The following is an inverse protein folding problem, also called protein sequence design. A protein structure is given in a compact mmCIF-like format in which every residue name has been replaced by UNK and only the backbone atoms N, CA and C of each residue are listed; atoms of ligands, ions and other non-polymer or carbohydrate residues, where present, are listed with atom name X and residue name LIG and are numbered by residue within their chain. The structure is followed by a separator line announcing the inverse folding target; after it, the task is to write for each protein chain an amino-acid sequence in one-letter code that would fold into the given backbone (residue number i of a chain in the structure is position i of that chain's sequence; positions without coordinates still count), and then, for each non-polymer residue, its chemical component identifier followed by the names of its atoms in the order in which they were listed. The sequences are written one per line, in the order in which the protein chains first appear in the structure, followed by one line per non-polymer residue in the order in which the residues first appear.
data_IF_728213218782
#
_entry.id   IF_728213218782
#
_cell.length_a   1.000
_cell.length_b   1.000
_cell.length_c   1.000
_cell.angle_alpha   90.00
_cell.angle_beta   90.00
_cell.angle_gamma   90.00
#
_symmetry.space_group_name_H-M   'P 1'
#
loop_
_entity.id
_entity.type
_entity.pdbx_description
1 polymer ?
#
# COMPACT_ATOMS: atom_id res chain seq x y z
N UNK A 1 11.31 18.22 -5.34
CA UNK A 1 9.56 18.77 -5.61
C UNK A 1 9.03 17.41 -4.99
N UNK A 2 8.40 17.67 -3.74
CA UNK A 2 8.48 16.53 -3.09
C UNK A 2 6.97 16.76 -2.05
N UNK A 3 6.40 17.95 -2.25
CA UNK A 3 5.21 18.53 -1.47
C UNK A 3 4.07 18.38 -0.70
N UNK A 4 3.61 17.27 -2.22
CA UNK A 4 2.43 16.71 -1.84
C UNK A 4 1.88 16.11 -0.49
N UNK A 5 2.84 15.00 -0.48
CA UNK A 5 2.67 13.79 1.11
C UNK A 5 2.60 15.12 2.12
N UNK A 6 4.18 16.30 2.15
CA UNK A 6 4.26 16.39 3.88
C UNK A 6 2.91 17.91 3.78
N UNK A 7 2.32 18.18 2.76
CA UNK A 7 1.30 19.12 2.73
C UNK A 7 0.20 18.71 3.23
N UNK A 8 -0.25 17.17 2.40
CA UNK A 8 -1.39 16.29 3.03
C UNK A 8 -1.22 16.00 4.66
N UNK A 9 -0.29 15.65 4.93
CA UNK A 9 0.12 15.11 6.75
C UNK A 9 -0.02 16.62 7.25
N UNK A 10 0.56 18.01 6.70
CA UNK A 10 -0.12 19.04 7.49
C UNK A 10 -0.92 19.31 7.24
N UNK A 11 -2.40 19.09 6.70
CA UNK A 11 -4.00 19.39 6.61
C UNK A 11 -4.27 18.42 7.28
N UNK A 12 -3.82 17.44 7.65
CA UNK A 12 -4.78 16.39 8.42
C UNK A 12 -4.06 16.88 10.21
N UNK A 13 -2.87 17.31 10.43
CA UNK A 13 -2.67 17.29 11.77
C UNK A 13 -3.06 19.02 11.97
N UNK A 14 -3.47 19.86 10.53
CA UNK A 14 -3.11 21.15 11.27
C UNK A 14 -4.08 21.65 12.69
N UNK A 15 -5.13 21.29 12.44
CA UNK A 15 -6.73 21.51 14.06
C UNK A 15 -5.93 20.74 14.96
N UNK A 16 -4.75 20.08 15.26
CA UNK A 16 -4.78 19.24 16.61
C UNK A 16 -3.09 19.04 16.61
N UNK A 17 -2.06 20.19 16.19
CA UNK A 17 -0.84 20.09 16.76
C UNK A 17 -0.64 20.17 17.80
N UNK A 18 -1.66 21.42 18.36
CA UNK A 18 -1.12 22.03 19.91
C UNK A 18 -2.18 21.22 20.90
N UNK A 19 -2.45 19.67 20.69
CA UNK A 19 -3.10 18.82 21.81
C UNK A 19 -2.57 17.68 22.08
N UNK A 20 -2.46 17.02 23.23
CA UNK A 20 -2.26 15.80 23.50
C UNK A 20 -1.82 14.68 22.72
N UNK A 21 -1.19 13.81 22.27
CA UNK A 21 -0.28 12.86 21.38
C UNK A 21 -1.41 12.23 21.62
N UNK A 22 -2.54 11.53 22.31
CA UNK A 22 -3.65 10.67 22.46
C UNK A 22 -5.02 11.78 21.62
N UNK A 23 -4.85 13.22 21.68
CA UNK A 23 -5.73 13.80 20.87
C UNK A 23 -5.33 13.52 19.15
N UNK A 24 -4.26 13.86 19.13
CA UNK A 24 -3.35 13.52 17.85
C UNK A 24 -4.22 12.41 17.20
N UNK A 25 -3.70 11.20 18.09
CA UNK A 25 -3.98 9.54 17.94
C UNK A 25 -5.60 8.85 17.71
N UNK A 26 -6.28 9.91 18.29
CA UNK A 26 -8.18 9.66 18.36
C UNK A 26 -8.51 10.35 17.18
N UNK A 27 -8.09 11.68 16.73
CA UNK A 27 -8.35 12.30 15.68
C UNK A 27 -7.41 11.87 14.11
N UNK A 28 -6.57 11.20 13.91
CA UNK A 28 -6.20 10.54 12.84
C UNK A 28 -6.93 8.72 12.84
N UNK A 29 -7.53 8.38 14.05
CA UNK A 29 -8.45 6.96 13.81
C UNK A 29 -9.84 7.54 13.35
N UNK A 30 -10.51 8.84 14.32
CA UNK A 30 -11.88 8.87 13.94
C UNK A 30 -11.61 9.10 12.22
N UNK A 31 -10.80 10.11 11.82
CA UNK A 31 -10.98 10.52 10.42
C UNK A 31 -10.71 9.63 9.34
N UNK A 32 -9.66 8.54 9.64
CA UNK A 32 -9.88 7.50 8.80
C UNK A 32 -10.19 6.54 8.37
N UNK A 33 -11.59 6.09 9.79
CA UNK A 33 -12.63 5.45 10.22
C UNK A 33 -13.61 5.95 9.26
N UNK A 34 -14.19 7.52 9.11
CA UNK A 34 -14.52 7.71 8.73
C UNK A 34 -14.50 8.25 6.77
N UNK A 35 -13.72 7.61 6.25
CA UNK A 35 -13.35 7.73 5.15
C UNK A 35 -13.58 6.08 4.76
N UNK A 36 -13.19 4.97 5.62
CA UNK A 36 -13.69 3.46 5.37
C UNK A 36 -15.17 3.66 5.04
N UNK A 37 -15.63 3.81 5.93
CA UNK A 37 -17.34 4.39 5.55
C UNK A 37 -17.86 5.11 4.74
N UNK A 38 -16.95 6.14 4.43
CA UNK A 38 -17.23 6.28 3.21
C UNK A 38 -17.04 5.97 1.84
N UNK A 39 -15.86 5.28 1.83
CA UNK A 39 -15.47 3.88 0.79
C UNK A 39 -16.43 2.76 0.80
N UNK A 40 -16.70 2.65 2.01
CA UNK A 40 -17.92 1.53 1.94
C UNK A 40 -19.57 1.65 1.31
N UNK A 41 -19.66 2.71 1.90
CA UNK A 41 -20.94 3.76 1.16
C UNK A 41 -20.74 3.60 -0.45
N UNK A 42 -19.88 4.15 -1.00
CA UNK A 42 -19.07 4.26 -2.57
C UNK A 42 -19.34 2.89 -2.87
N UNK A 43 -18.78 1.98 -2.69
CA UNK A 43 -18.78 0.85 -3.00
C UNK A 43 -20.24 0.13 -3.13
N UNK A 44 -21.16 0.37 -2.09
CA UNK A 44 -22.67 -0.70 -1.75
C UNK A 44 -23.53 0.08 -2.77
N UNK A 45 -23.38 1.45 -3.11
CA UNK A 45 -23.72 2.26 -4.32
C UNK A 45 -23.61 1.87 -5.61
N UNK A 46 -22.47 1.57 -6.12
CA UNK A 46 -21.72 0.76 -7.04
C UNK A 46 -22.40 -0.53 -7.14
N UNK A 47 -22.44 -1.30 -5.95
CA UNK A 47 -23.26 -3.11 -6.56
C UNK A 47 -24.53 -2.57 -6.45
N UNK A 48 -25.38 -1.46 -6.12
CA UNK A 48 -26.74 -1.38 -6.52
C UNK A 48 -27.09 -0.53 -7.98
N UNK A 49 -26.04 0.73 -8.52
CA UNK A 49 -26.03 0.84 -9.85
C UNK A 49 -25.64 -0.20 -10.50
N UNK A 50 -26.65 -0.03 -11.77
CA UNK A 50 -25.99 -0.70 -13.25
C UNK A 50 -24.96 0.49 -13.89
N UNK A 51 -23.84 -0.41 -14.10
CA UNK A 51 -22.81 0.69 -14.66
C UNK A 51 -22.76 0.34 -15.69
N UNK A 52 -22.23 0.70 -16.78
CA UNK A 52 -22.48 0.27 -18.38
C UNK A 52 -20.91 -0.05 -18.65
N UNK A 53 -21.06 -1.42 -18.99
CA UNK A 53 -19.79 -2.48 -19.27
C UNK A 53 -19.81 -1.89 -21.07
N UNK A 54 -18.51 -1.91 -22.07
CA UNK A 54 -18.58 -1.85 -23.61
C UNK A 54 -18.03 -2.94 -23.75
N UNK A 55 -16.92 -3.92 -22.68
CA UNK A 55 -16.84 -5.25 -23.94
C UNK A 55 -16.14 -5.95 -22.42
N UNK A 56 -16.49 -7.33 -22.81
CA UNK A 56 -15.85 -8.69 -21.77
C UNK A 56 -15.25 -9.56 -22.51
N UNK A 57 -14.64 -10.02 -22.55
CA UNK A 57 -14.13 -11.45 -23.10
C UNK A 57 -14.45 -12.66 -22.28
N UNK A 58 -14.89 -13.95 -22.18
CA UNK A 58 -14.93 -14.77 -21.57
C UNK A 58 -13.90 -15.89 -21.50
N UNK A 59 -13.21 -15.87 -22.52
CA UNK A 59 -11.82 -16.54 -21.97
C UNK A 59 -10.78 -16.23 -21.52
N UNK A 60 -10.56 -14.50 -21.70
CA UNK A 60 -9.41 -13.71 -20.75
C UNK A 60 -10.15 -13.35 -19.92
N UNK A 61 -10.01 -13.02 -18.33
CA UNK A 61 -10.74 -12.25 -17.43
C UNK A 61 -10.47 -11.04 -17.21
N UNK A 62 -10.67 -9.73 -18.72
CA UNK A 62 -10.54 -8.74 -18.84
C UNK A 62 -12.06 -7.80 -19.43
N UNK A 63 -11.75 -7.10 -18.57
CA UNK A 63 -13.27 -6.04 -18.66
C UNK A 63 -12.64 -4.81 -18.83
N UNK A 64 -13.34 -4.26 -20.05
CA UNK A 64 -13.23 -2.75 -20.46
C UNK A 64 -14.50 -1.59 -19.82
N UNK A 65 -14.24 -1.30 -18.17
CA UNK A 65 -14.82 -0.85 -17.63
C UNK A 65 -14.87 0.99 -18.15
N UNK A 66 -16.32 1.51 -18.67
CA UNK A 66 -16.71 3.00 -18.77
C UNK A 66 -17.10 3.72 -16.99
N UNK A 67 -16.39 4.88 -16.80
CA UNK A 67 -16.68 5.35 -15.64
C UNK A 67 -18.12 6.52 -16.28
N UNK A 68 -18.87 6.10 -15.85
CA UNK A 68 -20.37 6.89 -16.67
C UNK A 68 -19.94 8.41 -15.42
N UNK A 69 -20.51 9.79 -15.84
CA UNK A 69 -20.07 10.58 -15.18
C UNK A 69 -20.50 10.80 -13.32
N UNK A 70 -19.45 10.74 -12.80
CA UNK A 70 -19.55 10.67 -11.29
C UNK A 70 -19.28 12.70 -10.76
N UNK A 71 -20.41 13.24 -10.68
CA UNK A 71 -20.17 15.06 -11.06
C UNK A 71 -19.49 15.96 -9.81
N UNK A 72 -18.95 14.56 -8.82
CA UNK A 72 -17.98 15.12 -7.57
C UNK A 72 -16.65 15.13 -7.97
N UNK A 73 -16.04 14.73 -9.28
CA UNK A 73 -14.67 13.76 -9.52
C UNK A 73 -14.14 14.46 -11.07
N UNK A 74 -12.94 15.25 -10.81
CA UNK A 74 -13.16 16.43 -11.40
C UNK A 74 -11.76 15.74 -13.16
N UNK A 75 -12.01 13.98 -13.22
CA UNK A 75 -11.23 13.59 -14.05
C UNK A 75 -11.23 12.10 -13.94
N UNK A 76 -10.83 11.95 -14.75
CA UNK A 76 -11.40 11.58 -16.52
C UNK A 76 -12.35 10.67 -17.17
N UNK A 77 -12.96 11.00 -18.12
CA UNK A 77 -13.90 10.35 -18.78
C UNK A 77 -13.10 9.19 -19.38
N UNK A 78 -13.24 8.07 -19.28
CA UNK A 78 -12.03 6.92 -19.98
C UNK A 78 -13.00 5.67 -19.72
N UNK A 79 -12.29 4.77 -20.65
CA UNK A 79 -12.43 3.14 -20.35
C UNK A 79 -11.15 2.54 -20.20
N UNK A 80 -11.47 1.83 -18.81
CA UNK A 80 -10.60 1.42 -18.16
C UNK A 80 -10.32 -0.14 -18.05
N UNK A 81 -9.16 -0.40 -18.42
CA UNK A 81 -9.23 -2.19 -18.73
C UNK A 81 -8.63 -2.88 -16.93
N UNK A 82 -9.44 -3.84 -16.10
CA UNK A 82 -9.57 -4.32 -15.17
C UNK A 82 -9.44 -5.37 -15.69
N UNK A 83 -7.99 -6.44 -15.14
CA UNK A 83 -7.55 -8.10 -15.29
C UNK A 83 -7.88 -8.51 -14.11
N UNK A 84 -8.88 -9.61 -13.93
CA UNK A 84 -8.96 -9.79 -12.47
C UNK A 84 -8.16 -11.20 -12.26
N UNK A 85 -7.67 -11.89 -12.90
CA UNK A 85 -6.37 -13.15 -12.85
C UNK A 85 -5.16 -11.88 -12.18
N UNK A 86 -5.29 -11.27 -12.97
CA UNK A 86 -3.53 -10.69 -12.19
C UNK A 86 -3.69 -8.98 -11.17
N UNK A 87 -4.87 -9.60 -10.78
CA UNK A 87 -5.36 -8.22 -9.58
C UNK A 87 -4.91 -6.76 -10.01
N UNK A 88 -5.12 -6.82 -11.45
CA UNK A 88 -4.77 -5.42 -12.12
C UNK A 88 -5.72 -4.80 -12.81
N UNK A 89 -5.65 -3.44 -12.56
CA UNK A 89 -6.18 -1.95 -13.23
C UNK A 89 -5.54 -1.19 -13.73
N UNK A 90 -6.04 -0.83 -14.95
CA UNK A 90 -4.59 0.32 -15.39
C UNK A 90 -4.62 1.95 -14.75
N UNK A 91 -5.99 1.94 -13.80
CA UNK A 91 -6.37 3.38 -13.15
C UNK A 91 -5.37 3.40 -12.09
N UNK A 92 -4.38 2.15 -11.51
CA UNK A 92 -3.41 1.96 -10.78
C UNK A 92 -3.58 2.04 -9.19
N UNK A 93 -4.87 2.34 -8.89
CA UNK A 93 -5.77 2.57 -7.57
C UNK A 93 -5.23 0.86 -6.59
N UNK A 94 -5.23 -0.04 -7.69
CA UNK A 94 -5.10 -1.29 -6.96
C UNK A 94 -4.15 -1.58 -6.84
N UNK A 95 -3.01 -1.27 -7.54
CA UNK A 95 -1.78 -1.59 -6.90
C UNK A 95 -1.36 -0.86 -6.09
N UNK A 96 -1.77 0.64 -6.36
CA UNK A 96 -0.95 1.42 -5.15
C UNK A 96 -1.46 1.74 -3.68
N UNK A 97 -2.85 1.04 -3.38
CA UNK A 97 -3.34 1.38 -2.70
C UNK A 97 -3.40 -0.08 -1.68
N UNK A 98 -3.24 -1.75 -2.30
CA UNK A 98 -3.57 -3.05 -2.13
C UNK A 98 -5.19 -3.06 -1.70
N UNK A 99 -6.10 -2.03 -2.70
CA UNK A 99 -7.40 -2.65 -2.36
C UNK A 99 -8.14 -2.04 -3.61
N UNK A 100 -9.75 -2.62 -3.69
CA UNK A 100 -10.57 -2.76 -4.99
C UNK A 100 -11.02 -1.53 -4.95
N UNK A 101 -10.16 -0.94 -6.68
CA UNK A 101 -10.82 0.14 -7.42
C UNK A 101 -12.29 0.14 -7.22
N UNK A 102 -13.32 1.66 -7.91
CA UNK A 102 -14.09 1.29 -8.26
C UNK A 102 -14.31 0.57 -9.68
N UNK A 103 -13.70 0.20 -10.84
CA UNK A 103 -14.21 -0.83 -12.05
C UNK A 103 -13.57 -2.32 -11.17
N UNK A 104 -12.43 -2.35 -10.46
CA UNK A 104 -12.54 -3.73 -9.74
C UNK A 104 -13.75 -4.32 -9.05
N UNK A 105 -14.31 -3.64 -8.65
CA UNK A 105 -15.73 -3.82 -8.16
C UNK A 105 -16.95 -4.17 -8.52
N UNK A 106 -16.44 -2.88 -10.32
CA UNK A 106 -17.73 -3.43 -11.17
C UNK A 106 -17.35 -4.81 -11.72
N UNK A 107 -16.56 -4.84 -12.22
CA UNK A 107 -15.72 -6.38 -12.77
C UNK A 107 -16.44 -7.64 -12.12
N UNK A 108 -15.86 -7.48 -10.74
CA UNK A 108 -16.17 -8.59 -9.56
C UNK A 108 -18.05 -8.58 -9.52
N UNK A 109 -18.52 -7.55 -9.66
CA UNK A 109 -20.35 -7.79 -9.90
C UNK A 109 -20.04 -8.69 -11.01
N UNK A 110 -20.36 -8.22 -12.31
CA UNK A 110 -19.93 -8.87 -13.53
C UNK A 110 -19.75 -10.49 -13.62
N UNK A 111 -18.59 -10.48 -13.05
CA UNK A 111 -18.07 -11.84 -13.43
C UNK A 111 -18.40 -12.67 -11.75
N UNK A 112 -19.71 -12.17 -10.85
CA UNK A 112 -19.73 -13.45 -9.84
C UNK A 112 -18.75 -13.11 -8.66
N UNK A 113 -17.72 -12.59 -9.08
CA UNK A 113 -16.42 -12.74 -7.90
C UNK A 113 -16.61 -11.54 -6.60
N UNK A 114 -16.62 -12.27 -5.53
CA UNK A 114 -16.95 -11.68 -4.32
C UNK A 114 -15.54 -10.80 -4.24
N UNK A 115 -15.29 -9.17 -4.39
CA UNK A 115 -14.48 -8.57 -4.19
C UNK A 115 -13.55 -8.06 -3.27
N UNK A 116 -13.93 -8.53 -1.88
CA UNK A 116 -13.13 -8.66 -0.80
C UNK A 116 -12.03 -9.51 -1.13
N UNK A 117 -11.90 -10.52 -1.68
CA UNK A 117 -10.94 -11.83 -2.35
C UNK A 117 -9.42 -10.68 -2.80
N UNK A 118 -10.05 -9.62 -3.05
CA UNK A 118 -8.62 -8.41 -3.97
C UNK A 118 -8.44 -7.41 -2.62
N UNK A 119 -8.80 -7.38 -1.41
CA UNK A 119 -8.33 -6.66 -0.38
C UNK A 119 -7.40 -7.16 -0.14
N UNK A 120 -5.74 -6.58 0.74
CA UNK A 120 -5.01 -7.26 0.74
C UNK A 120 -4.92 -7.82 2.25
N UNK A 121 -4.15 -8.49 2.89
CA UNK A 121 -4.13 -8.82 4.01
C UNK A 121 -3.91 -8.16 4.93
N UNK A 122 -3.03 -7.23 4.70
CA UNK A 122 -2.85 -5.41 5.83
C UNK A 122 -4.22 -5.20 6.40
N UNK A 123 -4.80 -5.33 5.33
CA UNK A 123 -6.62 -4.40 5.59
C UNK A 123 -7.58 -5.79 5.94
N UNK A 124 -6.65 -6.69 6.32
CA UNK A 124 -7.30 -7.91 6.73
C UNK A 124 -7.12 -8.09 8.57
N UNK A 125 -7.98 -8.12 9.26
CA UNK A 125 -7.83 -8.42 11.10
C UNK A 125 -7.27 -9.77 11.08
N UNK A 126 -7.92 -10.53 10.58
CA UNK A 126 -7.53 -11.90 10.14
C UNK A 126 -5.46 -12.35 10.16
N UNK A 127 -4.90 -11.49 9.71
CA UNK A 127 -3.25 -11.00 9.69
C UNK A 127 -2.82 -10.18 10.66
N UNK A 128 -3.66 -9.95 12.04
CA UNK A 128 -2.90 -9.29 13.11
C UNK A 128 -3.01 -10.15 14.29
N UNK A 129 -4.38 -10.95 14.27
CA UNK A 129 -4.39 -12.17 15.02
C UNK A 129 -3.54 -12.77 15.44
N UNK A 130 -3.18 -13.66 13.95
CA UNK A 130 -2.43 -14.69 13.95
C UNK A 130 -0.71 -14.88 13.23
N UNK A 131 -0.19 -14.49 14.01
CA UNK A 131 1.11 -14.89 14.29
C UNK A 131 2.16 -14.41 15.49
N UNK A 132 1.92 -14.86 16.87
CA UNK A 132 3.13 -14.98 17.85
C UNK A 132 4.08 -15.73 17.41
N UNK A 133 5.25 -15.19 17.10
CA UNK A 133 6.21 -16.05 17.19
C UNK A 133 6.69 -16.78 18.38
N UNK A 134 7.62 -17.40 18.97
CA UNK A 134 7.64 -18.33 20.24
C UNK A 134 8.59 -17.47 20.87
N UNK A 135 9.11 -15.96 20.41
CA UNK A 135 9.35 -14.89 20.94
C UNK A 135 8.46 -13.35 21.64
N UNK A 136 7.20 -13.46 21.35
CA UNK A 136 5.79 -13.30 21.80
C UNK A 136 5.98 -11.40 21.20
N UNK A 137 6.50 -11.45 19.69
CA UNK A 137 6.47 -10.41 19.16
C UNK A 137 5.39 -10.79 18.06
N UNK A 138 4.30 -9.75 17.71
CA UNK A 138 3.51 -9.25 16.83
C UNK A 138 4.22 -9.09 15.26
N UNK A 139 3.89 -10.33 14.43
CA UNK A 139 4.26 -9.85 12.88
C UNK A 139 3.53 -8.83 12.61
N UNK A 140 4.18 -7.77 12.60
CA UNK A 140 3.70 -6.56 11.53
C UNK A 140 3.81 -6.91 10.01
N UNK A 141 2.78 -6.63 9.10
CA UNK A 141 3.30 -7.24 7.90
C UNK A 141 3.28 -5.39 7.54
N UNK A 142 4.50 -5.17 7.50
CA UNK A 142 4.91 -3.90 7.11
C UNK A 142 5.32 -3.53 5.86
N UNK A 143 4.24 -2.59 5.30
CA UNK A 143 4.56 -2.38 3.82
C UNK A 143 6.28 -1.49 3.49
N UNK A 144 6.36 -1.90 2.70
CA UNK A 144 7.91 -1.53 2.56
C UNK A 144 7.78 -0.24 1.61
N UNK A 145 7.38 1.44 2.69
CA UNK A 145 7.81 2.53 2.09
C UNK A 145 8.78 3.05 2.16
N UNK A 146 9.00 3.35 0.95
CA UNK A 146 10.43 4.26 0.82
C UNK A 146 11.10 4.80 1.35
N UNK A 147 11.12 5.04 2.80
CA UNK A 147 11.74 5.03 4.50
C UNK A 147 12.99 3.50 4.54
N UNK A 148 12.08 2.65 4.51
CA UNK A 148 12.68 1.09 4.13
C UNK A 148 13.39 0.61 2.81
N UNK A 149 13.64 1.57 1.26
CA UNK A 149 14.95 1.33 1.17
C UNK A 149 16.13 1.37 1.51
N UNK A 150 16.85 0.78 1.92
CA UNK A 150 18.72 1.90 1.90
C UNK A 150 18.53 1.68 0.48
N UNK A 151 19.23 3.13 0.63
CA UNK A 151 20.28 3.39 -0.73
C UNK A 151 21.00 2.53 -0.92
N UNK A 152 21.53 1.85 -1.85
CA UNK A 152 22.17 0.45 -2.12
C UNK A 152 23.43 1.16 -2.95
N UNK A 153 24.13 2.60 -2.56
CA UNK A 153 24.89 3.48 -2.96
C UNK A 153 25.85 3.48 -2.51
N UNK A 154 26.41 3.01 -1.55
CA UNK A 154 27.95 2.78 -0.84
C UNK A 154 27.97 1.16 -0.61
N UNK A 155 29.27 0.85 -1.66
CA UNK A 155 29.77 -0.86 -1.13
C UNK A 155 30.14 -1.32 0.23
N UNK A 156 30.00 -2.10 0.58
CA UNK A 156 30.30 -2.70 2.01
C UNK A 156 31.88 -2.43 2.52
N UNK A 157 31.73 -1.36 3.18
CA UNK A 157 32.87 -0.55 3.64
C UNK A 157 34.02 -1.94 4.92
N UNK A 158 35.47 -2.54 4.79
CA UNK A 158 35.90 -3.17 5.71
C UNK A 158 35.94 -1.97 6.89
N UNK A 159 35.12 -3.11 8.06
CA UNK A 159 35.10 -2.34 9.51
C UNK A 159 36.45 -1.45 10.41
N UNK A 160 37.96 -1.90 9.86
CA UNK A 160 38.86 -1.35 10.34
C UNK A 160 39.27 -0.38 9.82
N UNK A 161 39.72 -0.59 8.09
CA UNK A 161 40.08 0.72 7.22
C UNK A 161 39.06 1.77 6.50
N UNK A 162 37.87 1.09 6.32
CA UNK A 162 36.89 1.95 5.45
C UNK A 162 36.97 1.78 4.40
N UNK A 163 37.46 0.93 3.41
CA UNK A 163 38.05 0.97 1.86
C UNK A 163 36.95 -0.66 1.81
N UNK A 164 36.45 -0.01 0.55
CA UNK A 164 35.39 -1.38 0.13
C UNK A 164 36.69 -2.45 -0.47
N UNK A 165 35.64 -3.96 -1.46
CA UNK A 165 35.95 -4.53 -1.79
C UNK A 165 36.81 -6.01 -0.55
N UNK A 166 37.04 -5.73 0.41
CA UNK A 166 37.36 -6.85 1.53
C UNK A 166 36.45 -6.38 2.93
N UNK A 167 36.70 -7.57 3.76
CA UNK A 167 35.80 -8.16 5.06
C UNK A 167 37.14 -7.88 6.35
N UNK A 168 36.71 -7.29 7.45
CA UNK A 168 37.57 -6.90 8.41
C UNK A 168 39.07 -8.07 8.84
N UNK A 169 37.95 -9.86 8.42
CA UNK A 169 39.00 -10.55 8.93
C UNK A 169 39.91 -10.48 7.51
N UNK A 170 39.80 -10.29 6.25
CA UNK A 170 41.11 -10.24 5.48
C UNK A 170 41.27 -8.71 5.17
N UNK A 171 41.27 -7.90 5.93
CA UNK A 171 42.53 -6.31 6.55
C UNK A 171 42.91 -6.65 6.01
N UNK A 172 44.50 -5.89 5.40
CA UNK A 172 45.65 -6.12 5.65
C UNK A 172 46.37 -5.06 6.95
N UNK A 173 45.48 -4.62 7.54
CA UNK A 173 45.47 -3.90 8.65
C UNK A 173 45.15 -4.39 9.93
N UNK A 174 44.86 -5.75 9.87
CA UNK A 174 44.96 -6.58 10.88
C UNK A 174 46.05 -7.22 11.46
N UNK A 175 46.27 -6.78 12.55
CA UNK A 175 47.55 -7.40 12.92
C UNK A 175 46.53 -8.31 13.97
N UNK A 176 46.93 -9.84 13.75
CA UNK A 176 46.84 -10.51 14.40
C UNK A 176 47.21 -10.71 15.79
N UNK A 177 46.53 -10.61 16.87
CA UNK A 177 46.96 -10.97 18.09
C UNK A 177 47.60 -12.82 18.82
N UNK A 178 48.22 -13.16 17.81
CA UNK A 178 47.95 -14.89 18.09
C UNK A 178 49.70 -14.72 18.70
N UNK A 179 50.27 -13.50 18.55
CA UNK A 179 51.71 -13.34 19.36
C UNK A 179 51.95 -12.70 20.68
N UNK A 180 50.76 -13.68 21.75
CA UNK A 180 51.56 -12.64 23.10
C UNK A 180 51.18 -13.90 23.81
N UNK A 181 51.82 -15.06 24.42
CA UNK A 181 52.36 -15.84 25.05
C UNK A 181 53.83 -15.96 25.35
#
# INVERSE_FOLDING_TARGET
MTTNLVESINLILKKTRNLPISALVKSTYIRYNALFDQRRREVATMLTSDQVYTQFNRCDTWFLVQETINPRKVWPTGNFTVRLDERWCDCGKLQKFHMPCSHVVIACKHAHHEYKSYIHLVYKLQSVSNKRNSKGRLFSPCMHTEMNIRESSQPKRCSMCRIPDHSKKNCSHRIDSSQQR
#
